data_IF_541443225136
#
_entry.id   IF_541443225136
#
_cell.length_a   1.000
_cell.length_b   1.000
_cell.length_c   1.000
_cell.angle_alpha   90.00
_cell.angle_beta   90.00
_cell.angle_gamma   90.00
#
_symmetry.space_group_name_H-M   'P 1'
#
loop_
_entity.id
_entity.type
_entity.pdbx_description
1 polymer ?
#
# COMPACT_ATOMS: atom_id res chain seq x y z
N UNK A 1 11.12 -6.90 1.98
CA UNK A 1 11.23 -6.66 3.27
C UNK A 1 10.57 -5.03 3.18
N UNK A 2 10.93 -4.00 3.02
CA UNK A 2 10.49 -2.81 2.53
C UNK A 2 9.10 -2.90 1.99
N UNK A 3 8.42 -3.94 0.79
CA UNK A 3 6.96 -3.45 0.58
C UNK A 3 5.94 -4.27 1.66
N UNK A 4 6.81 -5.67 2.34
CA UNK A 4 6.09 -5.97 2.98
C UNK A 4 5.52 -5.11 4.20
N UNK A 5 6.41 -4.25 4.61
CA UNK A 5 6.50 -3.61 6.03
C UNK A 5 5.31 -2.70 5.49
N UNK A 6 5.36 -1.70 4.36
CA UNK A 6 4.56 -0.80 3.68
C UNK A 6 3.39 -1.11 3.67
N UNK A 7 2.90 -2.42 3.28
CA UNK A 7 1.76 -2.72 3.24
C UNK A 7 1.25 -3.57 4.51
N UNK A 8 2.07 -4.21 5.46
CA UNK A 8 1.75 -4.68 6.29
C UNK A 8 0.83 -3.78 7.83
N UNK A 9 1.78 -2.89 7.99
CA UNK A 9 1.71 -1.79 8.54
C UNK A 9 0.40 -1.04 9.01
N UNK A 10 0.05 -0.25 7.58
CA UNK A 10 -1.56 -0.07 7.31
C UNK A 10 -2.30 -1.20 7.38
N UNK A 11 -2.12 -2.38 6.69
CA UNK A 11 -3.12 -3.28 7.29
C UNK A 11 -3.51 -4.07 8.32
N UNK A 12 -2.63 -3.88 9.51
CA UNK A 12 -2.65 -4.25 10.60
C UNK A 12 -3.76 -3.58 10.81
N UNK A 13 -3.62 -2.18 10.90
CA UNK A 13 -4.49 -0.86 11.52
C UNK A 13 -5.30 -1.11 11.15
N UNK A 14 -5.73 -0.99 9.62
CA UNK A 14 -6.87 -1.46 8.95
C UNK A 14 -7.96 -2.50 9.43
N UNK A 15 -7.13 -3.72 9.67
CA UNK A 15 -7.86 -4.66 10.03
C UNK A 15 -8.28 -4.99 11.40
N UNK A 16 -7.74 -4.32 12.59
CA UNK A 16 -7.38 -4.68 13.83
C UNK A 16 -8.40 -3.34 14.79
N UNK A 17 -7.90 -1.93 13.99
CA UNK A 17 -8.86 -1.02 14.34
C UNK A 17 -9.38 0.36 13.30
N UNK A 18 -10.07 -0.32 12.72
CA UNK A 18 -10.44 -0.16 11.31
C UNK A 18 -11.30 1.82 11.76
N UNK A 19 -12.03 1.46 12.57
CA UNK A 19 -12.06 3.46 13.28
C UNK A 19 -11.11 4.28 13.04
N UNK A 20 -10.19 3.89 13.99
CA UNK A 20 -8.91 4.36 14.21
C UNK A 20 -8.36 5.08 12.74
N UNK A 21 -7.91 4.03 11.99
CA UNK A 21 -7.37 3.93 10.71
C UNK A 21 -8.09 5.17 9.67
N UNK A 22 -9.62 4.42 9.87
CA UNK A 22 -10.53 5.59 8.98
C UNK A 22 -10.30 6.91 9.33
N UNK A 23 -9.83 7.35 11.00
CA UNK A 23 -10.07 8.55 11.54
C UNK A 23 -8.85 9.33 11.53
N UNK A 24 -7.21 8.57 11.32
CA UNK A 24 -6.66 9.00 11.96
C UNK A 24 -5.01 8.67 10.74
N UNK A 25 -5.29 7.66 9.79
CA UNK A 25 -4.65 7.22 9.01
C UNK A 25 -3.99 8.00 8.05
N UNK A 26 -2.12 8.75 7.60
CA UNK A 26 -1.59 7.82 8.22
C UNK A 26 -0.93 8.33 9.67
N UNK A 27 -0.97 9.08 10.00
CA UNK A 27 -0.23 9.43 11.54
C UNK A 27 -1.70 9.94 12.15
N UNK A 28 -1.93 9.60 13.77
CA UNK A 28 -3.16 10.41 14.51
C UNK A 28 -2.98 12.42 14.17
N UNK A 29 -4.30 12.33 13.76
CA UNK A 29 -4.15 13.98 13.49
C UNK A 29 -4.22 14.43 11.66
N UNK A 30 -4.13 13.56 10.85
CA UNK A 30 -3.95 13.97 9.58
C UNK A 30 -5.22 13.21 8.85
N UNK A 31 -6.02 11.51 9.13
CA UNK A 31 -6.97 11.69 8.78
C UNK A 31 -7.36 11.71 7.12
N UNK A 32 -6.34 10.97 6.56
CA UNK A 32 -6.35 10.88 4.89
C UNK A 32 -7.58 10.56 4.62
N UNK A 33 -8.18 9.14 5.21
CA UNK A 33 -9.08 8.53 4.68
C UNK A 33 -10.61 8.45 4.95
N UNK A 34 -10.61 10.17 6.36
CA UNK A 34 -11.28 10.75 6.29
C UNK A 34 -12.11 11.93 5.31
N UNK A 35 -11.55 11.70 4.58
CA UNK A 35 -11.51 12.63 2.96
C UNK A 35 -12.14 11.88 1.97
N UNK A 36 -12.75 10.67 2.40
CA UNK A 36 -13.92 9.99 1.73
C UNK A 36 -14.73 9.21 2.02
N UNK A 37 -15.54 10.04 2.73
CA UNK A 37 -16.93 9.65 3.35
C UNK A 37 -18.16 8.94 2.16
N UNK A 38 -18.89 8.35 2.97
CA UNK A 38 -19.07 7.87 4.22
C UNK A 38 -17.99 7.18 5.10
N UNK A 39 -18.03 6.55 6.14
CA UNK A 39 -17.28 5.45 6.86
C UNK A 39 -17.74 3.82 6.45
N UNK A 40 -17.38 2.77 6.06
CA UNK A 40 -17.53 1.39 6.30
C UNK A 40 -16.68 0.63 6.40
N UNK A 41 -17.06 0.06 7.49
CA UNK A 41 -15.74 -1.06 8.19
C UNK A 41 -15.56 -1.98 7.71
N UNK A 42 -16.56 -2.10 7.10
CA UNK A 42 -16.42 -4.00 6.14
C UNK A 42 -15.25 -3.35 5.14
N UNK A 43 -15.47 -2.45 4.21
CA UNK A 43 -14.60 -2.06 3.30
C UNK A 43 -12.89 -1.97 4.01
N UNK A 44 -12.82 -1.28 4.96
CA UNK A 44 -11.56 -1.17 5.82
C UNK A 44 -10.89 -2.26 6.18
N UNK A 45 -12.18 -3.32 6.48
CA UNK A 45 -11.31 -4.17 7.35
C UNK A 45 -10.82 -5.28 6.09
N UNK A 46 -11.91 -5.46 4.97
CA UNK A 46 -11.13 -5.80 3.97
C UNK A 46 -10.21 -5.27 3.36
N UNK A 47 -9.93 -4.28 2.59
CA UNK A 47 -8.61 -3.50 2.37
C UNK A 47 -7.50 -3.85 3.54
N UNK A 48 -7.96 -3.98 4.88
CA UNK A 48 -6.71 -4.10 5.58
C UNK A 48 -6.51 -6.09 6.04
N UNK A 49 -7.05 -7.18 5.38
CA UNK A 49 -7.41 -8.27 4.71
C UNK A 49 -6.53 -8.13 3.64
N UNK A 50 -6.73 -7.60 2.44
CA UNK A 50 -6.47 -7.92 1.60
C UNK A 50 -4.55 -7.48 1.47
N UNK A 51 -4.55 -6.28 1.88
CA UNK A 51 -3.02 -5.59 2.26
C UNK A 51 -2.17 -7.00 3.15
N UNK A 52 -2.83 -7.90 4.13
CA UNK A 52 -2.20 -8.42 4.63
C UNK A 52 -2.03 -9.57 3.93
N UNK A 53 -2.68 -10.23 3.13
CA UNK A 53 -2.69 -11.52 2.09
C UNK A 53 -1.07 -10.85 1.26
N UNK A 54 -1.34 -9.68 0.54
CA UNK A 54 -0.27 -9.33 -0.19
C UNK A 54 1.01 -9.28 0.51
N UNK A 55 1.04 -8.76 1.55
CA UNK A 55 2.47 -8.87 2.71
C UNK A 55 2.80 -10.51 2.93
N UNK A 56 1.99 -11.21 3.18
CA UNK A 56 2.52 -12.42 3.32
C UNK A 56 3.18 -12.92 2.31
N UNK A 57 2.64 -12.78 0.92
CA UNK A 57 3.56 -13.47 -0.17
C UNK A 57 4.59 -12.29 -0.52
N UNK A 58 4.33 -11.12 0.08
CA UNK A 58 5.84 -9.94 -0.02
C UNK A 58 6.99 -11.20 1.04
N UNK A 59 6.74 -11.20 2.28
CA UNK A 59 7.05 -11.63 3.19
C UNK A 59 8.21 -13.02 2.29
N UNK A 60 6.77 -13.99 2.43
CA UNK A 60 7.43 -15.28 1.36
C UNK A 60 8.58 -15.13 0.25
N UNK A 61 8.32 -14.23 -0.50
CA UNK A 61 9.16 -13.68 -1.60
C UNK A 61 10.98 -12.96 -1.06
N UNK A 62 10.46 -12.62 -0.03
CA UNK A 62 11.80 -11.68 0.88
C UNK A 62 12.55 -12.83 1.42
N UNK A 63 12.16 -13.95 2.15
CA UNK A 63 12.47 -15.38 2.72
C UNK A 63 13.18 -16.36 2.16
N UNK A 64 12.23 -16.47 0.66
CA UNK A 64 12.58 -17.68 -0.43
C UNK A 64 12.59 -16.93 -0.96
N UNK A 65 14.01 -16.12 -1.95
CA UNK A 65 13.82 -15.82 -2.93
C UNK A 65 13.86 -16.10 -4.31
N UNK A 66 12.96 -17.33 -4.57
CA UNK A 66 12.55 -17.67 -5.83
C UNK A 66 12.33 -16.79 -7.06
N UNK A 67 12.90 -16.79 -8.06
CA UNK A 67 13.39 -15.81 -8.98
C UNK A 67 11.50 -15.71 -9.31
N UNK A 68 10.83 -16.59 -9.89
CA UNK A 68 9.25 -16.55 -10.09
C UNK A 68 8.52 -15.95 -8.82
N UNK A 69 8.36 -16.31 -7.76
CA UNK A 69 7.29 -15.85 -6.13
C UNK A 69 8.13 -14.24 -6.29
N UNK A 70 9.29 -14.33 -6.37
CA UNK A 70 9.82 -12.87 -6.62
C UNK A 70 8.95 -11.40 -7.27
N UNK A 71 8.84 -12.22 -8.62
CA UNK A 71 8.45 -11.63 -9.90
C UNK A 71 7.14 -11.56 -9.58
N UNK A 72 6.38 -12.21 -9.32
CA UNK A 72 4.81 -12.57 -8.92
C UNK A 72 4.62 -11.21 -7.77
N UNK A 73 5.58 -11.51 -6.85
CA UNK A 73 4.49 -10.86 -5.59
C UNK A 73 5.20 -8.88 -6.03
N UNK A 74 6.13 -8.91 -6.82
CA UNK A 74 6.61 -7.41 -7.19
C UNK A 74 5.19 -7.00 -8.62
N UNK A 75 4.92 -8.02 -9.16
CA UNK A 75 3.70 -7.87 -10.10
C UNK A 75 2.72 -7.24 -9.53
N UNK A 76 2.33 -8.51 -8.30
CA UNK A 76 1.18 -8.12 -7.76
C UNK A 76 0.90 -6.83 -6.66
N UNK A 77 2.34 -6.50 -6.39
CA UNK A 77 2.13 -4.93 -5.82
C UNK A 77 2.25 -4.01 -6.54
N UNK A 78 2.80 -3.89 -7.97
CA UNK A 78 2.37 -2.99 -9.00
C UNK A 78 1.28 -2.97 -9.28
N UNK A 79 -0.03 -4.29 -9.59
CA UNK A 79 -1.51 -4.46 -9.72
C UNK A 79 -2.11 -3.45 -8.74
N UNK A 80 -1.61 -3.56 -7.43
CA UNK A 80 -2.62 -2.71 -6.51
C UNK A 80 -1.90 -1.67 -6.61
N UNK A 81 -0.54 -0.88 -6.66
CA UNK A 81 -0.45 0.56 -6.27
C UNK A 81 -0.06 1.24 -7.61
N UNK A 82 -0.08 1.20 -8.90
CA UNK A 82 -0.59 1.54 -10.07
C UNK A 82 -1.83 1.92 -10.34
N UNK A 83 -3.47 1.50 -10.07
CA UNK A 83 -4.55 2.02 -10.00
C UNK A 83 -4.42 2.39 -8.62
N UNK A 84 -3.85 2.23 -7.49
CA UNK A 84 -4.39 3.11 -6.14
C UNK A 84 -3.86 4.67 -6.58
N UNK A 85 -2.52 4.89 -7.07
CA UNK A 85 -1.66 6.14 -7.45
C UNK A 85 -2.26 6.82 -7.93
N UNK A 86 -3.13 6.14 -9.60
CA UNK A 86 -4.02 7.24 -10.50
C UNK A 86 -5.32 7.65 -9.61
N UNK A 87 -5.96 6.85 -8.94
CA UNK A 87 -7.07 7.31 -7.69
C UNK A 87 -6.78 8.24 -6.76
N UNK A 88 -5.18 8.69 -6.28
CA UNK A 88 -4.56 9.84 -6.14
C UNK A 88 -4.51 10.51 -6.12
N UNK A 89 -3.68 10.55 -7.60
CA UNK A 89 -3.78 11.85 -8.61
C UNK A 89 -4.84 12.47 -9.03
N UNK A 90 -6.08 11.73 -9.20
CA UNK A 90 -7.26 12.21 -9.94
C UNK A 90 -8.16 12.86 -8.57
N UNK A 91 -7.67 12.86 -7.51
CA UNK A 91 -8.19 13.26 -6.04
C UNK A 91 -7.59 14.34 -5.43
N UNK A 92 -6.45 15.02 -6.02
CA UNK A 92 -5.29 15.35 -5.29
C UNK A 92 -6.49 17.07 -4.79
N UNK A 93 -7.52 17.54 -5.30
CA UNK A 93 -8.34 18.82 -4.37
C UNK A 93 -9.14 18.55 -3.32
N UNK A 94 -8.32 17.27 -2.27
CA UNK A 94 -9.47 16.64 -1.21
C UNK A 94 -8.32 17.43 -0.23
N UNK A 95 -6.68 17.58 -0.67
CA UNK A 95 -5.86 18.00 0.60
C UNK A 95 -5.07 18.80 0.24
N UNK A 96 -4.53 19.21 1.34
CA UNK A 96 -3.71 20.10 1.50
C UNK A 96 -2.26 19.78 0.64
N UNK A 97 -1.36 20.67 0.19
CA UNK A 97 -0.21 20.47 -0.54
C UNK A 97 0.34 19.42 0.22
N UNK A 98 0.84 19.45 1.45
CA UNK A 98 1.62 19.10 2.28
C UNK A 98 1.62 16.71 1.98
N UNK A 99 0.19 17.42 2.44
CA UNK A 99 -0.62 15.70 2.64
C UNK A 99 -0.73 15.21 0.91
N UNK A 100 -0.68 16.17 -0.16
CA UNK A 100 -0.81 15.67 -1.46
C UNK A 100 1.03 15.02 -1.78
N UNK A 101 1.99 15.69 -1.32
CA UNK A 101 3.47 14.91 -1.44
C UNK A 101 3.78 13.69 -0.33
N UNK A 102 2.65 13.40 0.77
CA UNK A 102 3.33 12.33 1.57
C UNK A 102 2.28 11.61 0.46
N UNK A 103 1.08 11.59 -0.14
CA UNK A 103 0.62 10.30 -0.85
C UNK A 103 1.39 10.10 -1.76
N UNK A 104 1.49 11.10 -2.52
CA UNK A 104 2.35 10.31 -3.80
C UNK A 104 3.63 9.81 -3.78
N UNK A 105 4.69 10.30 -2.75
CA UNK A 105 5.58 9.53 -2.38
C UNK A 105 5.08 8.28 -2.05
N UNK A 106 3.93 8.14 -0.86
CA UNK A 106 3.88 6.59 -0.70
C UNK A 106 3.20 5.73 -1.29
N UNK A 107 2.94 6.07 -2.35
CA UNK A 107 2.49 5.21 -3.78
C UNK A 107 3.51 5.04 -4.90
N UNK A 108 4.52 6.09 -5.17
CA UNK A 108 5.27 6.34 -6.18
C UNK A 108 7.13 5.48 -5.60
N UNK A 109 6.95 5.37 -4.48
CA UNK A 109 8.22 4.35 -3.54
C UNK A 109 7.88 2.99 -3.90
N UNK A 110 6.71 2.24 -3.67
CA UNK A 110 6.80 0.64 -4.08
C UNK A 110 6.39 0.57 -5.48
N UNK A 111 6.63 1.93 -6.22
CA UNK A 111 6.05 1.30 -7.78
C UNK A 111 7.68 1.52 -7.99
N UNK A 112 8.83 2.08 -7.93
CA UNK A 112 10.00 2.55 -7.77
C UNK A 112 10.62 1.32 -7.81
N UNK A 113 10.56 0.41 -6.27
CA UNK A 113 11.28 -0.30 -5.45
C UNK A 113 10.36 -2.04 -6.18
N UNK A 114 9.11 -1.82 -6.50
CA UNK A 114 8.77 -3.08 -7.07
C UNK A 114 9.36 -3.39 -8.66
N UNK A 115 10.03 -1.79 -9.86
CA UNK A 115 10.04 -2.07 -10.99
C UNK A 115 11.74 -2.46 -10.60
N UNK A 116 12.65 -2.09 -10.00
CA UNK A 116 13.68 -2.25 -9.90
C UNK A 116 14.02 -4.04 -9.73
N UNK A 117 13.22 -4.65 -8.31
CA UNK A 117 13.13 -6.07 -8.06
C UNK A 117 12.95 -6.57 -9.47
N UNK A 118 12.05 -6.31 -10.14
CA UNK A 118 11.72 -6.77 -11.53
C UNK A 118 12.85 -6.61 -12.80
N UNK A 119 13.55 -5.59 -12.74
CA UNK A 119 14.88 -5.31 -13.65
C UNK A 119 16.10 -6.11 -12.81
N UNK A 120 15.89 -6.00 -11.58
CA UNK A 120 17.24 -7.13 -11.07
C UNK A 120 17.21 -8.22 -11.23
N UNK A 121 15.95 -8.85 -11.10
CA UNK A 121 15.68 -10.68 -11.15
C UNK A 121 15.56 -10.73 -12.86
N UNK A 122 16.24 -10.11 -13.86
CA UNK A 122 15.89 -10.36 -15.39
C UNK A 122 17.91 -10.82 -15.63
N UNK A 123 18.52 -10.34 -14.75
CA UNK A 123 20.14 -10.57 -14.81
C UNK A 123 20.76 -11.87 -14.34
N UNK A 124 20.03 -12.51 -13.38
CA UNK A 124 20.09 -14.10 -12.89
C UNK A 124 19.77 -14.84 -14.36
#
# INVERSE_FOLDING_TARGET
MLLALGQGLPGLWALFAPRSFYDEFPFPGLGWVTRFPPYNEHLVRDLGALSLGLTAVLISAAVVPERRLVRAAAFGCLAFTIPHLIFHVAHLGRFGTADVVGQLISQVAPIVVSGCVLLSSRRD
#
